data_IF_570879708919
#
_entry.id   IF_570879708919
#
_cell.length_a   1.000
_cell.length_b   1.000
_cell.length_c   1.000
_cell.angle_alpha   90.00
_cell.angle_beta   90.00
_cell.angle_gamma   90.00
#
_symmetry.space_group_name_H-M   'P 1'
#
loop_
_entity.id
_entity.type
_entity.pdbx_description
1 polymer ?
#
# COMPACT_ATOMS: atom_id res chain seq x y z
N UNK A 1 9.92 25.94 -8.18
CA UNK A 1 8.63 26.22 -8.42
C UNK A 1 7.16 25.06 -8.12
N UNK A 2 6.67 24.91 -7.81
CA UNK A 2 5.25 23.91 -7.63
C UNK A 2 4.43 23.27 -8.33
N UNK A 3 4.68 22.07 -8.94
CA UNK A 3 3.57 22.03 -10.20
C UNK A 3 3.38 20.32 -9.69
N UNK A 4 2.00 20.29 -10.35
CA UNK A 4 1.19 18.68 -10.39
C UNK A 4 1.43 18.29 -11.70
N UNK A 5 2.41 16.69 -11.45
CA UNK A 5 2.10 15.53 -12.50
C UNK A 5 0.63 15.33 -13.31
N UNK A 6 0.46 16.31 -14.32
CA UNK A 6 -0.59 15.50 -15.21
C UNK A 6 -0.46 15.05 -15.98
N UNK A 7 0.87 13.96 -16.36
CA UNK A 7 0.98 13.30 -17.35
C UNK A 7 2.31 12.49 -16.53
N UNK A 8 2.11 10.95 -16.19
CA UNK A 8 3.38 9.94 -15.86
C UNK A 8 3.30 8.88 -16.95
N UNK A 9 3.94 8.95 -17.74
CA UNK A 9 3.91 7.92 -18.34
C UNK A 9 4.86 6.67 -17.64
N UNK A 10 4.94 6.15 -17.03
CA UNK A 10 6.04 5.64 -15.65
C UNK A 10 7.40 4.37 -16.62
N UNK A 11 6.10 3.65 -17.73
CA UNK A 11 7.43 3.09 -18.91
C UNK A 11 7.96 3.80 -19.52
N UNK A 12 7.75 5.05 -20.20
CA UNK A 12 8.74 6.04 -20.50
C UNK A 12 9.47 7.01 -20.21
N UNK A 13 9.01 7.67 -18.73
CA UNK A 13 9.18 8.94 -18.20
C UNK A 13 9.28 10.26 -19.04
N UNK A 14 8.22 10.21 -19.44
CA UNK A 14 8.17 12.09 -19.71
C UNK A 14 7.37 12.48 -18.83
N UNK A 15 7.22 13.18 -17.93
CA UNK A 15 6.56 13.53 -16.85
C UNK A 15 6.20 15.14 -17.66
N UNK A 16 4.57 15.43 -17.87
CA UNK A 16 3.91 16.83 -18.26
C UNK A 16 3.57 17.50 -16.88
N UNK A 17 3.82 18.60 -16.50
CA UNK A 17 3.38 19.20 -15.36
C UNK A 17 2.54 20.54 -15.70
N UNK A 18 1.85 20.47 -14.37
CA UNK A 18 0.95 21.79 -14.55
C UNK A 18 1.60 22.70 -13.26
N UNK A 19 1.96 23.87 -13.71
CA UNK A 19 2.32 24.65 -12.42
C UNK A 19 1.24 25.23 -11.73
N UNK A 20 1.61 25.22 -10.21
CA UNK A 20 0.52 25.72 -9.69
C UNK A 20 0.44 27.48 -9.19
N UNK A 21 1.54 28.19 -9.71
CA UNK A 21 1.49 29.60 -9.33
C UNK A 21 0.59 29.91 -10.74
N UNK A 22 -0.10 29.43 -11.51
CA UNK A 22 -0.35 29.55 -13.11
C UNK A 22 -1.28 29.13 -13.80
N UNK A 23 -1.33 27.70 -13.31
CA UNK A 23 -1.90 26.75 -14.24
C UNK A 23 -1.68 26.36 -15.71
N UNK A 24 -0.49 26.42 -16.26
CA UNK A 24 -0.12 26.29 -17.43
C UNK A 24 0.91 25.13 -17.19
N UNK A 25 0.31 23.95 -18.71
CA UNK A 25 1.02 23.14 -18.47
C UNK A 25 2.74 23.13 -19.38
N UNK A 26 2.99 22.82 -18.95
CA UNK A 26 5.04 22.51 -19.54
C UNK A 26 4.92 22.41 -20.80
N UNK A 27 5.58 23.17 -21.74
CA UNK A 27 5.55 22.62 -22.54
C UNK A 27 6.99 21.49 -23.13
N UNK A 28 7.47 21.21 -22.49
CA UNK A 28 8.80 20.21 -22.59
C UNK A 28 8.16 19.28 -21.17
N UNK A 29 8.53 18.06 -21.82
CA UNK A 29 8.70 16.87 -20.68
C UNK A 29 9.66 16.83 -19.37
N UNK A 30 9.66 16.62 -18.92
CA UNK A 30 10.56 16.70 -17.90
C UNK A 30 10.68 14.77 -17.18
N UNK A 31 12.18 14.66 -17.14
CA UNK A 31 12.68 12.70 -16.63
C UNK A 31 12.04 13.44 -14.92
N UNK A 32 12.36 11.84 -14.46
CA UNK A 32 12.91 11.95 -13.06
C UNK A 32 13.46 12.09 -12.14
N UNK A 33 14.95 12.43 -13.30
CA UNK A 33 16.28 13.07 -12.17
C UNK A 33 15.79 14.67 -12.75
N UNK A 34 15.25 15.14 -12.82
CA UNK A 34 15.01 16.62 -13.26
C UNK A 34 13.50 17.30 -12.20
N UNK A 35 12.90 16.47 -11.46
CA UNK A 35 11.53 16.25 -10.90
C UNK A 35 11.70 15.92 -9.35
N UNK A 36 11.56 16.32 -8.62
CA UNK A 36 11.51 15.88 -7.21
C UNK A 36 10.06 16.03 -7.08
N UNK A 37 9.67 14.32 -7.45
CA UNK A 37 8.00 14.07 -7.15
C UNK A 37 8.01 13.82 -5.25
N UNK A 38 6.94 14.82 -4.99
CA UNK A 38 6.91 15.43 -3.33
C UNK A 38 5.82 13.93 -3.07
N UNK A 39 4.76 13.60 -4.09
CA UNK A 39 3.52 12.58 -4.15
C UNK A 39 3.56 12.12 -5.12
N UNK A 40 3.62 11.15 -5.65
CA UNK A 40 3.04 10.20 -7.12
C UNK A 40 1.70 9.41 -7.00
N UNK A 41 0.71 10.01 -8.00
CA UNK A 41 -0.41 9.22 -8.16
C UNK A 41 -0.50 8.02 -7.85
N UNK A 42 -1.80 7.26 -7.36
CA UNK A 42 -1.98 6.24 -6.62
C UNK A 42 -1.92 5.49 -8.10
N UNK A 43 -1.39 4.27 -8.58
CA UNK A 43 -1.80 3.24 -9.76
C UNK A 43 -3.05 2.60 -9.51
N UNK A 44 -3.98 2.83 -10.06
CA UNK A 44 -4.72 1.73 -10.10
C UNK A 44 -4.91 -0.10 -10.02
N UNK A 45 -5.46 -0.47 -8.88
CA UNK A 45 -5.30 -2.06 -8.30
C UNK A 45 -6.62 -2.42 -9.47
N UNK A 46 -6.60 -4.50 -8.94
CA UNK A 46 -7.98 -5.08 -9.62
C UNK A 46 -8.74 -4.51 -8.23
N UNK A 47 -10.14 -3.99 -9.12
CA UNK A 47 -11.03 -3.73 -8.15
C UNK A 47 -11.51 -2.49 -8.00
N UNK A 48 -9.99 -1.77 -8.13
CA UNK A 48 -10.63 -0.10 -7.54
C UNK A 48 -11.35 0.35 -8.90
N UNK A 49 -12.43 1.19 -8.72
CA UNK A 49 -13.29 2.06 -9.72
C UNK A 49 -12.36 3.05 -10.45
N UNK A 50 -12.82 3.24 -11.71
CA UNK A 50 -11.66 4.07 -12.47
C UNK A 50 -12.49 4.96 -13.44
N UNK A 51 -12.17 6.11 -13.47
CA UNK A 51 -12.44 7.39 -14.53
C UNK A 51 -11.83 6.92 -16.40
N UNK A 52 -12.15 6.67 -16.98
CA UNK A 52 -11.96 6.90 -18.63
C UNK A 52 -11.39 8.09 -19.11
N UNK A 53 -10.29 8.19 -19.24
CA UNK A 53 -9.45 9.58 -19.49
C UNK A 53 -8.84 9.28 -20.78
N UNK A 54 -8.63 8.94 -22.44
CA UNK A 54 -8.98 8.91 -23.45
C UNK A 54 -9.37 9.62 -24.19
N UNK A 55 -8.73 10.94 -24.85
CA UNK A 55 -9.25 11.37 -26.26
C UNK A 55 -9.79 10.62 -26.54
N UNK A 56 -11.26 10.55 -27.60
CA UNK A 56 -11.47 9.85 -28.49
C UNK A 56 -11.85 8.73 -28.35
N UNK A 57 -12.16 8.39 -27.34
CA UNK A 57 -12.60 7.24 -26.63
C UNK A 57 -14.15 7.19 -26.21
N UNK A 58 -14.83 6.27 -26.69
CA UNK A 58 -16.28 6.27 -26.24
C UNK A 58 -16.70 6.47 -25.50
N UNK A 59 -16.14 6.09 -24.21
CA UNK A 59 -16.07 5.97 -23.25
C UNK A 59 -15.18 6.96 -22.28
N UNK A 60 -15.15 8.08 -23.09
CA UNK A 60 -14.52 8.77 -21.95
C UNK A 60 -15.25 10.04 -21.13
N UNK A 61 -14.84 9.90 -19.82
CA UNK A 61 -15.26 10.35 -18.49
C UNK A 61 -16.26 9.06 -17.80
N UNK A 62 -16.55 7.95 -18.94
CA UNK A 62 -16.85 6.90 -18.13
C UNK A 62 -16.63 6.07 -17.11
N UNK A 63 -16.88 5.83 -15.79
CA UNK A 63 -17.14 5.40 -14.59
C UNK A 63 -16.73 3.38 -15.08
N UNK A 64 -15.54 3.24 -14.78
CA UNK A 64 -15.69 1.43 -14.59
C UNK A 64 -15.03 1.17 -13.52
N UNK A 65 -14.60 -0.53 -13.64
CA UNK A 65 -13.80 -1.13 -12.65
C UNK A 65 -12.65 -1.85 -13.27
N UNK A 66 -11.52 -1.75 -12.82
CA UNK A 66 -10.77 -2.46 -12.83
C UNK A 66 -10.61 -4.22 -12.37
N UNK A 67 -10.97 -4.69 -13.68
CA UNK A 67 -10.87 -6.08 -13.80
C UNK A 67 -9.97 -7.29 -13.68
N UNK A 68 -8.68 -6.51 -14.39
CA UNK A 68 -7.35 -7.58 -14.93
C UNK A 68 -6.36 -6.03 -14.83
N UNK A 69 -5.78 -6.65 -14.37
CA UNK A 69 -3.87 -5.95 -14.32
C UNK A 69 -2.91 -7.04 -14.78
N UNK A 70 -2.20 -6.92 -16.37
CA UNK A 70 -1.48 -7.72 -16.67
C UNK A 70 -0.43 -7.46 -16.04
N UNK A 71 0.57 -6.52 -15.72
CA UNK A 71 1.85 -6.02 -15.26
C UNK A 71 2.76 -5.98 -15.91
N UNK A 72 2.80 -6.36 -17.49
CA UNK A 72 3.77 -6.63 -18.40
C UNK A 72 4.40 -5.22 -19.02
N UNK A 73 3.08 -4.81 -19.58
CA UNK A 73 2.98 -3.65 -20.53
C UNK A 73 2.03 -2.54 -19.64
N UNK A 74 1.41 -2.99 -18.61
CA UNK A 74 1.05 -1.90 -17.27
C UNK A 74 -0.91 -1.97 -18.04
N UNK A 75 -1.24 -3.08 -18.85
CA UNK A 75 -2.53 -2.25 -19.38
C UNK A 75 -3.73 -3.27 -18.29
N UNK A 76 -4.84 -2.51 -18.16
CA UNK A 76 -5.99 -2.76 -17.27
C UNK A 76 -7.24 -3.12 -18.05
N UNK A 77 -7.72 -4.16 -17.72
CA UNK A 77 -9.31 -4.30 -18.29
C UNK A 77 -10.04 -3.79 -17.55
N UNK A 78 -11.16 -3.29 -18.23
CA UNK A 78 -12.04 -2.59 -17.67
C UNK A 78 -13.10 -3.10 -17.69
N UNK A 79 -14.73 -3.09 -16.63
CA UNK A 79 -16.07 -3.38 -17.02
C UNK A 79 -16.53 -2.34 -16.46
N UNK A 80 -17.30 -1.66 -17.54
CA UNK A 80 -18.19 -0.47 -17.58
C UNK A 80 -19.82 -1.43 -16.83
N UNK A 81 -19.95 -0.05 -16.31
CA UNK A 81 -21.95 -0.01 -15.69
C UNK A 81 -22.64 -1.45 -15.94
N UNK A 82 -22.39 -1.25 -17.28
CA UNK A 82 -23.39 -2.06 -17.84
C UNK A 82 -22.82 -3.80 -17.86
N UNK A 83 -22.06 -3.81 -17.33
CA UNK A 83 -21.19 -5.18 -16.64
C UNK A 83 -20.44 -5.64 -18.34
N UNK A 84 -20.00 -4.80 -19.42
CA UNK A 84 -19.54 -4.98 -20.46
C UNK A 84 -17.97 -4.81 -20.10
N UNK A 85 -17.25 -5.80 -20.78
CA UNK A 85 -16.10 -5.58 -20.11
C UNK A 85 -15.39 -5.18 -21.66
N UNK A 86 -14.31 -4.72 -21.02
CA UNK A 86 -13.80 -3.07 -22.20
C UNK A 86 -12.80 -4.30 -23.30
N UNK A 87 -13.29 -4.20 -24.66
CA UNK A 87 -12.30 -4.77 -26.22
C UNK A 87 -11.09 -4.51 -26.20
N UNK A 88 -10.57 -3.05 -25.81
CA UNK A 88 -9.01 -2.94 -25.12
C UNK A 88 -9.03 -2.87 -24.21
N UNK A 89 -7.46 -2.91 -23.98
CA UNK A 89 -7.18 -2.40 -22.77
C UNK A 89 -6.70 -1.33 -22.66
N UNK A 90 -6.78 -0.85 -21.44
CA UNK A 90 -6.47 0.67 -20.64
C UNK A 90 -5.22 0.77 -20.72
N UNK A 91 -4.29 1.77 -20.80
CA UNK A 91 -2.82 2.08 -19.58
C UNK A 91 -3.37 3.40 -18.78
N UNK A 92 -2.38 3.36 -17.99
CA UNK A 92 -2.43 3.90 -16.84
C UNK A 92 -2.67 5.73 -17.23
N UNK A 93 -1.69 5.98 -18.15
CA UNK A 93 -2.21 7.83 -18.12
C UNK A 93 -3.57 7.99 -18.73
N UNK A 94 -4.42 6.92 -19.31
CA UNK A 94 -5.58 6.80 -20.28
C UNK A 94 -6.76 6.24 -18.68
N UNK A 95 -6.60 6.28 -17.67
CA UNK A 95 -7.81 5.66 -16.61
C UNK A 95 -6.93 7.08 -15.28
N UNK A 96 -8.31 7.62 -14.67
CA UNK A 96 -7.74 7.86 -13.25
C UNK A 96 -8.28 7.42 -12.58
N UNK A 97 -8.26 7.11 -11.11
CA UNK A 97 -8.72 6.58 -10.01
C UNK A 97 -10.10 7.47 -9.63
N UNK A 98 -11.64 6.76 -9.95
CA UNK A 98 -12.64 7.78 -9.60
C UNK A 98 -12.40 8.37 -7.90
N UNK A 99 -13.14 9.44 -7.66
CA UNK A 99 -13.26 9.79 -6.27
C UNK A 99 -13.53 9.27 -5.08
N UNK A 100 -14.23 8.20 -5.05
CA UNK A 100 -14.32 7.17 -3.96
C UNK A 100 -13.88 6.51 -4.12
N UNK A 101 -12.63 5.89 -5.08
CA UNK A 101 -11.67 4.94 -4.87
C UNK A 101 -10.41 5.61 -4.15
N UNK A 102 -10.39 7.14 -4.33
CA UNK A 102 -8.99 8.16 -3.96
C UNK A 102 -9.60 8.81 -2.23
N UNK A 103 -10.89 8.51 -2.23
CA UNK A 103 -11.28 9.15 -0.81
C UNK A 103 -11.19 7.43 0.04
N UNK A 104 -11.49 6.34 -0.24
CA UNK A 104 -11.50 5.67 0.26
C UNK A 104 -10.14 4.77 0.64
N UNK A 105 -8.91 4.89 -0.37
CA UNK A 105 -7.60 4.84 -0.02
C UNK A 105 -6.86 5.56 0.91
N UNK A 106 -7.49 7.40 0.81
CA UNK A 106 -6.59 8.38 1.70
C UNK A 106 -7.71 7.63 2.95
N UNK A 107 -8.79 7.74 3.62
CA UNK A 107 -9.01 7.31 4.65
C UNK A 107 -8.61 6.12 5.03
N UNK A 108 -8.27 4.78 4.71
CA UNK A 108 -7.27 3.85 4.90
C UNK A 108 -5.66 3.90 5.56
N UNK A 109 -5.50 5.05 4.35
CA UNK A 109 -4.10 5.64 5.32
C UNK A 109 -4.12 6.54 6.23
N UNK A 110 -5.40 7.03 6.22
CA UNK A 110 -5.17 8.33 8.11
C UNK A 110 -6.10 6.84 8.76
N UNK A 111 -6.33 5.96 9.00
CA UNK A 111 -6.63 4.99 10.00
C UNK A 111 -5.46 4.51 10.25
N UNK A 112 -4.40 4.31 9.69
CA UNK A 112 -3.47 3.43 9.34
C UNK A 112 -2.12 4.47 10.43
N UNK A 113 -2.35 5.48 9.90
CA UNK A 113 -1.11 6.52 10.47
C UNK A 113 -2.13 6.95 11.96
N UNK A 114 -3.17 6.33 12.46
CA UNK A 114 -3.92 6.33 13.76
C UNK A 114 -3.73 5.32 14.69
N UNK A 115 -3.53 4.28 14.05
CA UNK A 115 -3.22 2.98 14.91
C UNK A 115 -1.76 3.09 14.89
N UNK A 116 -0.63 3.77 14.41
CA UNK A 116 0.29 3.96 14.86
C UNK A 116 1.18 5.28 15.37
N UNK A 117 -0.28 5.76 15.65
CA UNK A 117 0.43 6.84 17.05
C UNK A 117 -0.52 6.65 18.11
N UNK A 118 0.30 5.90 18.75
CA UNK A 118 -0.29 5.88 20.54
C UNK A 118 -1.82 5.83 20.72
N UNK A 119 -2.05 4.48 20.74
CA UNK A 119 -2.91 3.75 22.09
C UNK A 119 -2.29 4.18 23.72
N UNK A 120 -1.55 5.50 23.88
CA UNK A 120 -1.02 5.90 25.01
C UNK A 120 -1.83 6.89 25.71
N UNK A 121 -3.57 6.66 25.28
CA UNK A 121 -4.43 7.17 26.65
C UNK A 121 -4.35 6.29 27.84
N UNK A 122 -2.64 6.15 28.68
CA UNK A 122 -2.95 6.30 29.98
C UNK A 122 -3.31 7.43 30.49
N UNK A 123 -4.23 7.51 30.39
CA UNK A 123 -4.98 8.89 31.56
C UNK A 123 -5.81 8.02 33.16
N UNK A 124 -5.40 7.75 33.51
CA UNK A 124 -5.89 7.66 34.98
C UNK A 124 -6.98 8.25 35.24
N UNK A 125 -8.05 7.57 35.46
CA UNK A 125 -9.27 7.33 36.44
C UNK A 125 -9.54 6.12 37.15
N UNK A 126 -8.90 5.24 37.61
CA UNK A 126 -9.40 4.01 38.43
C UNK A 126 -8.64 3.76 39.69
N UNK A 127 -9.03 4.71 40.63
CA UNK A 127 -8.61 4.61 42.16
C UNK A 127 -7.87 3.58 42.51
N UNK A 128 -6.65 4.48 43.55
CA UNK A 128 -5.66 3.64 43.81
C UNK A 128 -6.33 2.30 45.04
N UNK A 129 -5.85 1.28 44.90
CA UNK A 129 -6.27 0.01 45.89
C UNK A 129 -5.88 0.40 47.09
N UNK A 130 -6.94 0.51 48.11
CA UNK A 130 -6.59 0.66 49.78
C UNK A 130 -6.05 -0.65 49.91
N UNK A 131 -5.09 0.25 50.64
CA UNK A 131 -3.91 -1.52 50.94
C UNK A 131 -3.94 -1.10 52.73
N UNK A 132 -4.84 -2.01 53.21
CA UNK A 132 -5.03 -1.89 54.53
C UNK A 132 -3.66 -2.36 55.27
N UNK A 133 -3.02 -1.67 56.02
CA UNK A 133 -1.99 -2.09 56.65
C UNK A 133 -2.02 -2.63 58.06
N UNK A 134 -1.78 -3.75 57.98
CA UNK A 134 -1.46 -4.63 58.90
C UNK A 134 -0.29 -4.94 59.59
N UNK A 135 -0.12 -4.60 60.80
CA UNK A 135 1.42 -4.29 61.18
C UNK A 135 2.29 -5.34 61.37
N UNK A 136 2.67 -5.98 60.90
CA UNK A 136 3.73 -6.59 61.53
C UNK A 136 5.14 -7.27 60.44
N UNK A 137 6.02 -7.16 60.71
CA UNK A 137 7.47 -8.06 59.85
C UNK A 137 7.96 -7.96 58.65
N UNK A 138 8.91 -6.65 58.39
CA UNK A 138 10.36 -7.06 57.94
C UNK A 138 10.55 -6.99 57.10
N UNK A 139 11.77 -6.95 56.47
CA UNK A 139 12.06 -7.46 54.96
C UNK A 139 13.57 -8.07 54.66
N UNK A 140 13.21 -8.91 53.68
CA UNK A 140 14.30 -10.01 53.30
C UNK A 140 14.54 -9.71 51.71
N UNK A 141 15.83 -9.63 51.41
CA UNK A 141 17.32 -9.87 50.92
C UNK A 141 16.73 -10.69 49.59
N UNK A 142 17.47 -9.69 48.06
CA UNK A 142 18.66 -9.76 47.17
C UNK A 142 18.45 -11.06 46.71
N UNK A 143 19.50 -10.73 45.23
CA UNK A 143 19.08 -11.05 44.02
C UNK A 143 19.44 -12.21 43.52
N UNK A 144 19.11 -12.46 42.18
CA UNK A 144 20.01 -12.77 40.88
C UNK A 144 19.20 -14.49 40.15
N UNK A 145 19.65 -14.33 38.94
CA UNK A 145 18.85 -14.88 37.71
C UNK A 145 19.80 -16.64 37.87
N UNK A 146 18.94 -17.46 37.45
CA UNK A 146 19.52 -19.09 36.73
C UNK A 146 19.71 -19.18 35.13
N UNK A 147 21.25 -19.40 34.95
CA UNK A 147 21.25 -19.75 33.25
C UNK A 147 21.12 -21.18 33.89
N UNK A 148 20.12 -21.97 32.86
CA UNK A 148 20.75 -23.28 32.58
C UNK A 148 19.95 -23.47 31.09
N UNK A 149 20.83 -24.05 30.51
CA UNK A 149 20.75 -24.79 29.25
C UNK A 149 21.81 -25.79 29.19
N UNK A 150 21.18 -27.36 28.94
CA UNK A 150 22.41 -27.88 28.21
C UNK A 150 21.58 -28.48 27.16
N UNK A 151 22.70 -28.72 25.72
CA UNK A 151 22.28 -29.60 24.33
C UNK A 151 22.68 -31.32 24.93
N UNK A 152 22.03 -32.02 23.69
CA UNK A 152 22.39 -33.31 23.15
C UNK A 152 21.69 -34.09 22.79
N UNK A 153 22.32 -33.80 21.57
CA UNK A 153 23.01 -34.76 20.66
C UNK A 153 22.12 -35.56 19.58
N UNK A 154 22.04 -35.33 18.38
CA UNK A 154 21.74 -36.72 17.50
C UNK A 154 22.76 -37.73 17.71
N UNK A 155 22.51 -38.90 16.30
CA UNK A 155 21.80 -39.27 15.28
C UNK A 155 21.51 -40.94 15.18
N UNK A 156 20.95 -41.06 14.19
CA UNK A 156 20.40 -42.29 13.60
C UNK A 156 19.46 -42.26 12.81
N UNK A 157 19.76 -42.51 10.88
CA UNK A 157 20.10 -43.39 10.15
C UNK A 157 19.10 -44.22 9.44
N UNK A 158 19.17 -44.09 8.05
CA UNK A 158 18.78 -45.67 7.34
C UNK A 158 17.14 -45.31 7.00
N UNK A 159 16.74 -45.05 5.53
CA UNK A 159 17.41 -45.70 4.47
C UNK A 159 16.36 -46.33 3.40
N UNK A 160 16.22 -45.58 2.53
CA UNK A 160 15.93 -46.37 1.08
C UNK A 160 15.66 -45.52 -0.12
N UNK A 161 16.46 -45.59 -0.98
CA UNK A 161 16.33 -45.18 -2.50
C UNK A 161 16.29 -46.69 -2.93
N UNK A 162 15.36 -46.18 -3.74
CA UNK A 162 14.86 -46.68 -5.04
C UNK A 162 14.52 -46.00 -6.00
N UNK A 163 15.59 -45.55 -7.36
CA UNK A 163 14.96 -45.42 -8.77
C UNK A 163 13.80 -46.58 -9.09
N UNK A 164 13.13 -45.99 -10.07
CA UNK A 164 12.71 -46.30 -11.54
C UNK A 164 12.10 -45.54 -12.69
N UNK A 165 13.03 -45.78 -13.70
CA UNK A 165 12.96 -44.93 -15.06
C UNK A 165 11.63 -45.79 -15.43
N UNK A 166 11.42 -45.27 -17.14
CA UNK A 166 10.72 -46.05 -18.07
C UNK A 166 9.46 -45.02 -18.12
N UNK A 167 8.82 -44.83 -19.02
CA UNK A 167 8.77 -45.02 -20.53
C UNK A 167 8.66 -44.03 -21.33
#
# INVERSE_FOLDING_TARGET
>A
RMAVVVQDDRDQQPYRLRFVSDGTLSDEFFFVAQVQLRKRGLRPQLGDGVVIAKAGDPHDGEEATVVQDDRDAQPFRLRFADAELSMVFYREHQVKLSEATQLRRAEEETKQLKLQQGDDDDDDDDEPPEIVITPGRSPGRSPSPSHSAPASATPGADGEEVEREEF
#
